data_IF_211443001233
#
_entry.id   IF_211443001233
#
_cell.length_a   1.000
_cell.length_b   1.000
_cell.length_c   1.000
_cell.angle_alpha   90.00
_cell.angle_beta   90.00
_cell.angle_gamma   90.00
#
_symmetry.space_group_name_H-M   'P 1'
#
loop_
_entity.id
_entity.type
_entity.pdbx_description
1 polymer ?
#
# COMPACT_ATOMS: atom_id res chain seq x y z
N UNK A 1 2.41 -12.23 37.63
CA UNK A 1 1.09 -12.50 37.71
C UNK A 1 0.85 -12.74 35.96
N UNK A 2 0.50 -14.27 35.71
CA UNK A 2 0.54 -14.63 34.12
C UNK A 2 -0.72 -13.72 33.64
N UNK A 3 -0.66 -12.81 32.91
CA UNK A 3 -1.53 -12.88 31.29
C UNK A 3 -1.04 -13.56 30.60
N UNK A 4 -1.94 -15.09 30.55
CA UNK A 4 -1.77 -15.62 29.50
C UNK A 4 -2.63 -14.95 28.16
N UNK A 5 -1.74 -14.15 26.60
CA UNK A 5 -1.75 -13.54 25.64
C UNK A 5 -2.87 -14.90 25.35
N UNK A 6 -4.32 -14.85 25.33
CA UNK A 6 -4.91 -15.96 24.20
C UNK A 6 -5.31 -15.28 23.12
N UNK A 7 -4.48 -16.06 22.05
CA UNK A 7 -5.10 -15.74 20.79
C UNK A 7 -5.24 -14.47 19.63
N UNK A 8 -3.67 -13.76 19.83
CA UNK A 8 -3.27 -12.50 18.75
C UNK A 8 -2.94 -13.27 17.29
N UNK A 9 -3.88 -12.97 16.43
CA UNK A 9 -3.57 -12.76 15.40
C UNK A 9 -2.15 -12.52 14.87
N UNK A 10 -1.37 -13.49 14.86
CA UNK A 10 0.29 -13.14 14.82
C UNK A 10 0.48 -12.01 13.38
N UNK A 11 -0.60 -12.57 12.57
CA UNK A 11 -0.46 -11.70 11.17
C UNK A 11 -0.28 -10.77 11.00
N UNK A 12 -1.60 -10.53 12.61
CA UNK A 12 -1.61 -8.82 12.32
C UNK A 12 -0.28 -7.85 13.08
N UNK A 13 0.42 -8.17 13.15
CA UNK A 13 1.30 -7.72 14.06
C UNK A 13 2.94 -7.55 13.68
N UNK A 14 3.59 -6.73 13.67
CA UNK A 14 5.23 -6.65 13.12
C UNK A 14 6.00 -6.34 14.21
N UNK A 15 6.62 -6.85 14.70
CA UNK A 15 7.24 -7.33 16.25
C UNK A 15 5.89 -6.57 17.45
N UNK A 16 5.99 -5.45 18.01
CA UNK A 16 5.40 -5.26 19.22
C UNK A 16 4.44 -4.24 18.70
N UNK A 17 4.96 -3.78 17.34
CA UNK A 17 3.61 -2.59 16.33
C UNK A 17 2.77 -3.75 15.73
N UNK A 18 1.22 -3.18 15.47
CA UNK A 18 0.08 -3.43 14.87
C UNK A 18 -1.33 -3.94 15.86
N UNK A 19 -2.00 -4.93 15.03
CA UNK A 19 -2.88 -5.66 15.62
C UNK A 19 -4.16 -5.10 14.97
N UNK A 20 -5.03 -5.24 15.85
CA UNK A 20 -6.72 -4.92 15.39
C UNK A 20 -7.28 -4.54 17.00
N UNK A 21 -6.91 -3.52 17.55
CA UNK A 21 -7.63 -2.64 18.82
C UNK A 21 -8.60 -1.47 17.85
N UNK A 22 -9.95 -2.72 17.67
CA UNK A 22 -11.14 -1.83 17.66
C UNK A 22 -12.28 -2.62 18.20
N UNK A 23 -13.16 -2.31 18.35
CA UNK A 23 -14.66 -2.92 19.25
C UNK A 23 -15.25 -3.72 18.76
N UNK A 24 -15.59 -4.72 19.23
CA UNK A 24 -16.11 -6.15 18.73
C UNK A 24 -17.08 -5.98 17.62
N UNK A 25 -18.05 -5.14 17.42
CA UNK A 25 -18.50 -4.60 16.09
C UNK A 25 -18.39 -4.53 14.82
N UNK A 26 -16.78 -4.32 15.08
CA UNK A 26 -15.91 -3.80 13.60
C UNK A 26 -15.37 -5.24 13.44
N UNK A 27 -15.02 -6.14 13.98
CA UNK A 27 -14.23 -7.11 13.95
C UNK A 27 -14.28 -8.07 12.63
N UNK A 28 -16.14 -8.18 12.64
CA UNK A 28 -16.16 -9.02 11.65
C UNK A 28 -16.31 -8.62 10.14
N UNK A 29 -16.14 -7.18 10.07
CA UNK A 29 -15.94 -6.04 8.75
C UNK A 29 -14.31 -6.66 8.47
N UNK A 30 -13.60 -6.54 9.79
CA UNK A 30 -12.19 -6.54 8.85
C UNK A 30 -11.90 -8.04 8.87
N UNK A 31 -12.33 -8.91 9.55
CA UNK A 31 -12.14 -10.27 9.05
C UNK A 31 -12.90 -10.40 7.73
N UNK A 32 -13.81 -9.97 7.40
CA UNK A 32 -14.54 -10.29 6.06
C UNK A 32 -13.48 -9.68 4.61
N UNK A 33 -13.26 -8.33 5.34
CA UNK A 33 -11.98 -7.72 4.50
C UNK A 33 -10.89 -8.50 4.16
N UNK A 34 -10.16 -8.72 5.20
CA UNK A 34 -8.87 -9.38 4.94
C UNK A 34 -9.18 -10.62 3.97
N UNK A 35 -10.32 -11.40 4.04
CA UNK A 35 -10.63 -12.98 3.24
C UNK A 35 -10.76 -12.43 1.53
N UNK A 36 -11.71 -10.98 1.61
CA UNK A 36 -11.91 -10.95 0.31
C UNK A 36 -10.70 -10.48 -0.21
N UNK A 37 -9.55 -9.45 -0.04
CA UNK A 37 -8.16 -9.17 -0.04
C UNK A 37 -7.40 -10.48 -0.33
N UNK A 38 -7.35 -11.51 0.22
CA UNK A 38 -6.51 -12.68 0.07
C UNK A 38 -7.09 -13.47 -0.97
N UNK A 39 -8.60 -13.12 -1.23
CA UNK A 39 -8.93 -14.21 -2.83
C UNK A 39 -8.61 -12.49 -3.87
N UNK A 40 -8.54 -11.98 -4.31
CA UNK A 40 -8.57 -10.75 -4.96
C UNK A 40 -7.35 -10.31 -5.08
N UNK A 41 -6.41 -10.53 -4.55
CA UNK A 41 -4.32 -10.89 -4.80
C UNK A 41 -4.38 -11.79 -5.33
N UNK A 42 -4.68 -13.09 -5.52
CA UNK A 42 -4.86 -13.47 -5.82
C UNK A 42 -5.53 -14.37 -7.31
N UNK A 43 -6.54 -13.59 -7.80
CA UNK A 43 -7.24 -13.71 -9.32
C UNK A 43 -6.38 -12.71 -10.62
N UNK A 44 -6.34 -12.97 -11.12
CA UNK A 44 -5.79 -12.72 -12.26
C UNK A 44 -6.65 -11.69 -12.95
N UNK A 45 -7.31 -12.14 -12.90
CA UNK A 45 -8.90 -10.90 -13.68
C UNK A 45 -8.62 -9.98 -12.68
N UNK A 46 -8.52 -9.67 -11.29
CA UNK A 46 -7.95 -8.47 -10.64
C UNK A 46 -6.74 -7.29 -10.55
N UNK A 47 -5.90 -8.40 -10.52
CA UNK A 47 -4.73 -7.81 -11.37
C UNK A 47 -4.61 -7.11 -12.47
N UNK A 48 -5.10 -7.67 -13.24
CA UNK A 48 -5.24 -7.39 -14.93
C UNK A 48 -5.73 -5.97 -14.99
N UNK A 49 -7.28 -5.57 -14.15
CA UNK A 49 -7.89 -4.27 -14.13
C UNK A 49 -7.07 -3.93 -13.26
N UNK A 50 -6.20 -3.93 -12.03
CA UNK A 50 -5.61 -3.12 -11.18
C UNK A 50 -4.35 -2.52 -11.97
N UNK A 51 -4.02 -3.45 -12.88
CA UNK A 51 -2.54 -3.04 -13.73
C UNK A 51 -2.94 -2.19 -15.05
N UNK A 52 -4.29 -2.06 -15.70
CA UNK A 52 -5.05 -1.50 -16.62
C UNK A 52 -4.85 -0.06 -16.05
N UNK A 53 -5.27 0.03 -14.66
CA UNK A 53 -5.84 1.43 -14.24
C UNK A 53 -4.30 1.86 -13.72
N UNK A 54 -3.66 1.55 -13.31
CA UNK A 54 -2.09 1.81 -12.76
C UNK A 54 -1.45 2.49 -14.24
N UNK A 55 -1.75 1.84 -15.08
CA UNK A 55 -0.93 2.42 -16.49
C UNK A 55 -1.78 2.93 -17.16
N UNK A 56 -3.11 3.21 -17.37
CA UNK A 56 -4.06 3.96 -18.74
C UNK A 56 -4.19 4.70 -17.82
N UNK A 57 -4.98 5.12 -16.18
CA UNK A 57 -5.62 5.75 -15.57
C UNK A 57 -4.52 6.50 -14.60
N UNK A 58 -3.73 6.49 -13.84
CA UNK A 58 -2.96 6.86 -12.74
C UNK A 58 -1.29 7.46 -13.66
N UNK A 59 -1.38 6.47 -14.39
CA UNK A 59 -0.18 7.18 -15.90
C UNK A 59 1.19 6.47 -15.25
N UNK A 60 1.46 5.22 -14.53
CA UNK A 60 2.63 4.60 -14.32
C UNK A 60 2.97 3.86 -15.30
N UNK A 61 3.95 3.43 -15.52
CA UNK A 61 5.79 3.86 -14.18
C UNK A 61 5.57 5.20 -14.25
N UNK A 62 5.95 5.99 -13.42
CA UNK A 62 6.31 7.10 -12.87
C UNK A 62 8.06 7.48 -12.95
N UNK A 63 8.51 7.81 -13.62
CA UNK A 63 9.74 8.31 -13.94
C UNK A 63 10.92 8.24 -12.51
N UNK A 64 11.93 7.86 -12.82
CA UNK A 64 13.19 8.02 -11.63
C UNK A 64 14.13 9.36 -12.14
N UNK A 65 13.86 10.47 -11.58
CA UNK A 65 14.28 11.69 -12.22
C UNK A 65 15.76 11.87 -11.48
N UNK A 66 16.94 11.92 -12.42
CA UNK A 66 18.24 12.45 -12.27
C UNK A 66 17.85 13.63 -11.88
N UNK A 67 18.05 14.37 -10.48
CA UNK A 67 18.05 15.90 -10.01
C UNK A 67 19.69 16.29 -10.45
N UNK A 68 20.45 16.85 -11.25
CA UNK A 68 21.50 17.20 -11.51
C UNK A 68 22.05 18.61 -10.83
N UNK A 69 21.04 19.60 -10.43
CA UNK A 69 21.46 20.65 -10.01
C UNK A 69 21.45 20.19 -8.49
N UNK A 70 20.44 19.28 -7.88
CA UNK A 70 20.58 19.22 -6.40
C UNK A 70 22.16 17.85 -6.11
N UNK A 71 22.22 17.53 -7.37
CA UNK A 71 23.42 16.57 -6.92
C UNK A 71 24.64 17.00 -7.30
N UNK A 72 24.44 18.28 -8.19
CA UNK A 72 26.02 18.85 -7.97
C UNK A 72 26.16 19.84 -6.38
N UNK A 73 24.91 20.32 -5.98
CA UNK A 73 24.97 20.93 -4.78
C UNK A 73 25.67 20.08 -3.67
N UNK A 74 24.72 19.22 -4.00
CA UNK A 74 25.86 17.73 -2.80
C UNK A 74 26.41 17.06 -3.27
N UNK A 75 27.45 16.85 -4.20
CA UNK A 75 28.26 16.37 -4.79
C UNK A 75 28.02 14.82 -4.31
N UNK A 76 26.48 14.42 -5.01
CA UNK A 76 26.14 12.90 -4.64
C UNK A 76 25.10 12.60 -5.63
N UNK A 77 25.31 11.57 -6.27
CA UNK A 77 23.65 11.12 -6.88
C UNK A 77 22.56 11.20 -6.23
N UNK A 78 21.26 12.37 -6.59
CA UNK A 78 20.14 12.68 -6.15
C UNK A 78 19.60 11.95 -7.36
N UNK A 79 18.57 11.03 -6.95
CA UNK A 79 17.02 10.91 -7.47
C UNK A 79 15.85 10.80 -7.48
N UNK A 80 15.15 11.17 -8.01
CA UNK A 80 13.31 11.49 -7.33
C UNK A 80 12.51 10.55 -7.95
N UNK A 81 11.87 9.93 -7.43
CA UNK A 81 10.74 8.71 -7.69
C UNK A 81 9.68 9.96 -8.08
N UNK A 82 8.83 10.01 -9.54
CA UNK A 82 8.63 11.30 -9.27
C UNK A 82 6.57 10.94 -9.81
N UNK A 83 5.91 10.45 -8.08
CA UNK A 83 5.44 9.56 -7.21
C UNK A 83 4.25 11.40 -7.98
N UNK A 84 4.57 12.53 -7.49
CA UNK A 84 4.28 13.67 -8.05
C UNK A 84 3.29 13.92 -9.59
N UNK A 85 3.35 12.90 -10.64
CA UNK A 85 3.41 12.91 -11.76
C UNK A 85 2.08 12.27 -11.86
N UNK A 86 1.82 11.18 -10.55
CA UNK A 86 0.34 9.89 -10.88
C UNK A 86 -0.92 10.84 -11.08
N UNK A 87 -1.79 10.56 -11.45
CA UNK A 87 -2.79 11.33 -11.54
C UNK A 87 -3.51 11.79 -10.34
N UNK A 88 -4.10 12.97 -9.95
CA UNK A 88 -4.45 13.76 -9.17
C UNK A 88 -3.27 13.99 -7.98
N UNK A 89 -2.08 13.87 -8.46
CA UNK A 89 -0.46 14.47 -7.98
C UNK A 89 0.09 13.61 -7.00
N UNK A 90 -0.40 12.68 -6.20
CA UNK A 90 -0.28 11.88 -5.19
C UNK A 90 0.30 10.53 -5.53
N UNK A 91 1.15 9.52 -4.79
CA UNK A 91 0.93 8.37 -4.21
C UNK A 91 -0.30 8.12 -4.05
N UNK A 92 -1.08 8.10 -3.21
CA UNK A 92 -2.33 7.83 -2.43
C UNK A 92 -3.10 7.21 -3.34
N UNK A 93 -3.64 7.56 -4.82
CA UNK A 93 -4.64 7.02 -5.70
C UNK A 93 -4.30 5.58 -6.30
N UNK A 94 -2.81 4.84 -5.92
CA UNK A 94 -2.22 3.73 -6.20
C UNK A 94 -3.28 2.84 -5.08
N UNK A 95 -3.45 3.34 -4.03
CA UNK A 95 -4.16 2.09 -2.75
C UNK A 95 -5.31 3.00 -3.17
N UNK A 96 -5.99 3.94 -3.48
CA UNK A 96 -7.39 3.97 -3.59
C UNK A 96 -8.55 3.18 -5.22
N UNK A 97 -7.41 3.04 -5.96
CA UNK A 97 -8.01 2.26 -6.66
C UNK A 97 -7.86 1.02 -6.47
N UNK A 98 -6.96 0.05 -5.76
CA UNK A 98 -6.87 -0.97 -4.87
C UNK A 98 -7.72 -1.40 -3.97
N UNK A 99 -8.65 -0.23 -3.63
CA UNK A 99 -9.29 -0.56 -2.73
C UNK A 99 -11.26 -0.36 -3.22
N UNK A 100 -11.35 0.32 -4.60
CA UNK A 100 -12.66 0.31 -4.94
C UNK A 100 -12.49 -0.71 -6.24
#
# INVERSE_FOLDING_TARGET
>A
MNTEIENHNTKAYFGKFGGQYVPETAMYALTELEKEYQKAKNDPAFEEELQDLLKNYVGRPSPLYYAKNLSAHYGQDIYLKREDLNHTGAHKINNALGQV
#
